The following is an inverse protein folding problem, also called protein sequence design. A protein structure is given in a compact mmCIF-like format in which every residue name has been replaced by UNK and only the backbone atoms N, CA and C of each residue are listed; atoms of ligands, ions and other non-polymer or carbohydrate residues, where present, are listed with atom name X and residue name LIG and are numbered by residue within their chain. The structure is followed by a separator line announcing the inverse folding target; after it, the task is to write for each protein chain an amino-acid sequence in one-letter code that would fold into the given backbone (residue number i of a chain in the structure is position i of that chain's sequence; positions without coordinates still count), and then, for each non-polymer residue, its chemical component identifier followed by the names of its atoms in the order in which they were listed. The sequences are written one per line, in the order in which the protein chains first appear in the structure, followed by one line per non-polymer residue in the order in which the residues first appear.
data_IF_775432162075
#
_entry.id   IF_775432162075
#
_cell.length_a   1.000
_cell.length_b   1.000
_cell.length_c   1.000
_cell.angle_alpha   90.00
_cell.angle_beta   90.00
_cell.angle_gamma   90.00
#
_symmetry.space_group_name_H-M   'P 1'
#
loop_
_entity.id
_entity.type
_entity.pdbx_description
1 polymer ?
#
# COMPACT_ATOMS: atom_id res chain seq x y z
N UNK A 1 -2.42 23.21 -8.68
CA UNK A 1 -2.17 22.98 -6.59
C UNK A 1 -2.97 21.90 -6.76
N UNK A 2 -1.85 20.49 -6.77
CA UNK A 2 -2.80 19.28 -6.88
C UNK A 2 -3.56 18.65 -5.52
N UNK A 3 -4.74 18.87 -5.56
CA UNK A 3 -5.53 18.17 -4.04
C UNK A 3 -5.01 16.60 -3.73
N UNK A 4 -3.96 16.53 -2.82
CA UNK A 4 -3.70 15.41 -3.04
C UNK A 4 -4.66 15.09 -1.58
N UNK A 5 -5.51 14.07 -2.19
CA UNK A 5 -6.01 13.39 -1.12
C UNK A 5 -5.52 11.91 -0.56
N UNK A 6 -5.09 11.99 0.49
CA UNK A 6 -4.06 10.77 1.24
C UNK A 6 -5.26 10.31 1.28
N UNK A 7 -4.37 8.66 0.20
CA UNK A 7 -5.28 7.50 0.43
C UNK A 7 -4.80 6.08 1.37
N UNK A 8 -5.49 6.30 2.54
CA UNK A 8 -5.37 5.70 3.82
C UNK A 8 -6.01 4.24 3.30
N UNK A 9 -5.05 3.05 3.02
CA UNK A 9 -5.43 1.87 3.12
C UNK A 9 -5.68 1.17 4.50
N UNK A 10 -6.18 0.15 4.41
CA UNK A 10 -6.69 -0.47 5.80
C UNK A 10 -6.44 -1.97 5.49
N UNK A 11 -5.43 -2.66 6.03
CA UNK A 11 -5.45 -3.97 5.89
C UNK A 11 -6.97 -4.61 6.45
N UNK A 12 -6.88 -5.74 5.17
CA UNK A 12 -8.35 -6.21 5.24
C UNK A 12 -8.52 -7.27 6.17
N UNK A 13 -7.54 -8.18 6.29
CA UNK A 13 -7.06 -9.09 7.86
C UNK A 13 -7.19 -8.52 9.33
N UNK A 14 -5.89 -7.79 9.33
CA UNK A 14 -6.45 -7.22 10.69
C UNK A 14 -6.83 -5.90 10.64
N UNK A 15 -7.23 -4.90 9.99
CA UNK A 15 -8.18 -3.55 10.05
C UNK A 15 -7.45 -2.40 10.51
N UNK A 16 -5.60 -2.79 10.44
CA UNK A 16 -4.61 -1.94 10.80
C UNK A 16 -4.10 -0.79 9.37
N UNK A 17 -3.50 0.03 9.62
CA UNK A 17 -3.15 0.85 8.42
C UNK A 17 -1.66 0.04 7.77
N UNK A 18 -2.11 0.59 6.22
CA UNK A 18 -1.09 -0.52 5.49
C UNK A 18 -0.44 0.90 4.99
N UNK A 19 0.66 0.62 4.54
CA UNK A 19 1.86 1.71 4.36
C UNK A 19 2.35 1.74 2.92
N UNK A 20 2.67 2.32 1.95
CA UNK A 20 3.18 2.11 0.81
C UNK A 20 4.46 2.24 0.85
N UNK A 21 4.81 0.82 0.03
CA UNK A 21 6.13 0.50 -0.24
C UNK A 21 6.85 0.59 -1.79
N UNK A 22 7.68 0.64 -2.27
CA UNK A 22 8.30 0.61 -3.74
C UNK A 22 9.34 -0.44 -3.43
N UNK A 23 9.52 -1.08 -5.01
CA UNK A 23 10.27 -2.71 -5.26
C UNK A 23 10.84 -1.28 -6.16
N UNK A 24 11.93 -1.13 -5.84
CA UNK A 24 13.26 -0.22 -7.01
C UNK A 24 13.35 -1.06 -7.70
N UNK A 25 13.67 -2.40 -8.11
CA UNK A 25 14.11 -3.43 -9.18
C UNK A 25 12.60 -3.58 -10.19
N UNK A 26 11.70 -2.87 -9.80
CA UNK A 26 10.62 -3.71 -10.56
C UNK A 26 9.49 -3.05 -10.69
N UNK A 27 9.80 -1.31 -10.09
CA UNK A 27 9.22 -0.43 -9.99
C UNK A 27 7.89 0.08 -9.91
N UNK A 28 7.40 -1.38 -9.06
CA UNK A 28 6.33 -1.41 -8.41
C UNK A 28 5.58 -0.98 -7.27
N UNK A 29 4.95 -0.34 -6.96
CA UNK A 29 4.08 0.11 -5.63
C UNK A 29 3.17 -0.90 -5.09
N UNK A 30 3.97 -1.02 -3.73
CA UNK A 30 2.72 -2.17 -3.23
C UNK A 30 2.83 -1.53 -1.73
N UNK A 31 1.28 -2.10 -1.04
CA UNK A 31 1.05 -1.81 0.42
C UNK A 31 1.10 -3.14 1.00
N UNK A 32 1.87 -2.57 2.40
CA UNK A 32 2.27 -3.57 3.39
C UNK A 32 1.65 -3.15 4.40
N UNK A 33 1.56 -4.45 5.34
CA UNK A 33 0.68 -4.24 6.73
C UNK A 33 1.93 -4.49 7.71
N UNK A 34 2.51 -3.84 8.43
CA UNK A 34 3.29 -3.86 9.20
C UNK A 34 2.97 -5.16 10.66
N UNK A 35 1.61 -4.98 10.85
CA UNK A 35 1.28 -5.40 11.93
C UNK A 35 0.93 -6.99 11.37
N UNK A 36 0.68 -7.45 10.53
CA UNK A 36 0.80 -8.99 10.10
C UNK A 36 0.92 -9.28 8.67
N UNK A 37 1.81 -9.03 8.28
CA UNK A 37 2.98 -9.19 7.24
C UNK A 37 2.54 -9.38 5.97
N UNK A 38 1.12 -8.67 5.65
CA UNK A 38 0.01 -8.70 4.72
C UNK A 38 0.61 -7.82 3.25
N UNK A 39 0.81 -8.16 2.26
CA UNK A 39 1.02 -7.18 1.38
C UNK A 39 0.05 -7.21 -0.04
N UNK A 40 0.29 -6.22 -0.83
CA UNK A 40 -1.08 -5.98 -1.61
C UNK A 40 -0.25 -5.23 -2.48
N UNK A 41 -0.29 -5.95 -3.65
CA UNK A 41 0.32 -5.80 -5.36
C UNK A 41 -1.09 -4.25 -5.70
N UNK A 42 -0.55 -3.26 -6.34
CA UNK A 42 -1.67 -2.67 -6.99
C UNK A 42 -1.13 -2.61 -8.13
N UNK A 43 -1.86 -3.86 -9.13
CA UNK A 43 -1.51 -3.51 -10.84
C UNK A 43 -2.47 -2.75 -11.32
N UNK A 44 -2.00 -1.59 -11.95
CA UNK A 44 -2.99 -0.91 -12.82
C UNK A 44 -3.11 -1.49 -14.01
N UNK A 45 -4.34 -2.03 -14.23
CA UNK A 45 -5.02 -2.39 -15.32
C UNK A 45 -5.96 -1.04 -16.23
#
# INVERSE_FOLDING_TARGET
MSDGRDIILICPHCGNRMYPSEDEASNHLFWTCEACELEIVEEWQ
#
